data_IF_307931882620
#
_entry.id   IF_307931882620
#
_cell.length_a   1.000
_cell.length_b   1.000
_cell.length_c   1.000
_cell.angle_alpha   90.00
_cell.angle_beta   90.00
_cell.angle_gamma   90.00
#
_symmetry.space_group_name_H-M   'P 1'
#
loop_
_entity.id
_entity.type
_entity.pdbx_description
1 polymer ?
#
# COMPACT_ATOMS: atom_id res chain seq x y z
N UNK A 1 5.49 -5.41 -11.89
CA UNK A 1 5.70 -3.96 -12.04
C UNK A 1 5.79 -3.08 -11.60
N UNK A 2 3.87 -3.03 -10.25
CA UNK A 2 3.32 -2.20 -10.04
C UNK A 2 4.59 -2.19 -8.78
N UNK A 3 4.40 -3.23 -8.20
CA UNK A 3 4.77 -3.68 -6.63
C UNK A 3 6.41 -2.95 -6.37
N UNK A 4 7.65 -3.54 -7.73
CA UNK A 4 8.55 -2.41 -7.07
C UNK A 4 8.87 -1.69 -7.23
N UNK A 5 8.03 -0.51 -8.41
CA UNK A 5 7.90 0.90 -8.22
C UNK A 5 7.15 1.13 -6.81
N UNK A 6 6.45 0.51 -5.80
CA UNK A 6 5.89 0.90 -4.54
C UNK A 6 6.97 0.23 -2.99
N UNK A 7 7.75 -0.27 -3.80
CA UNK A 7 8.75 -1.45 -2.63
C UNK A 7 10.21 -0.42 -2.90
N UNK A 8 9.97 0.15 -3.55
CA UNK A 8 11.32 1.30 -3.50
C UNK A 8 10.89 2.09 -2.37
N UNK A 9 11.86 2.31 -1.61
CA UNK A 9 11.97 2.94 -0.14
C UNK A 9 11.46 4.63 -0.06
N UNK A 10 10.52 4.91 -1.47
CA UNK A 10 10.46 6.18 -1.50
C UNK A 10 8.83 6.51 -0.88
N UNK A 11 8.44 5.37 -0.54
CA UNK A 11 6.49 5.40 -0.25
C UNK A 11 6.77 4.87 1.19
N UNK A 12 5.93 5.63 2.00
CA UNK A 12 5.48 5.44 3.57
C UNK A 12 4.39 4.58 3.50
N UNK A 13 4.13 3.66 4.45
CA UNK A 13 3.32 2.55 4.74
C UNK A 13 1.62 3.57 4.17
N UNK A 14 1.57 4.25 5.08
CA UNK A 14 0.41 5.70 4.81
C UNK A 14 0.31 5.78 3.19
N UNK A 15 1.01 6.05 2.44
CA UNK A 15 1.31 6.47 1.20
C UNK A 15 0.71 4.97 0.31
N UNK A 16 1.27 3.99 0.99
CA UNK A 16 0.55 2.62 0.31
C UNK A 16 -0.74 2.79 0.82
N UNK A 17 -1.20 2.64 2.11
CA UNK A 17 -2.36 2.43 2.38
C UNK A 17 -3.89 3.48 1.87
N UNK A 18 -3.24 4.55 0.99
CA UNK A 18 -3.67 5.71 0.53
C UNK A 18 -3.61 4.89 -1.14
N UNK A 19 -3.29 4.27 -1.69
CA UNK A 19 -2.84 3.66 -3.15
C UNK A 19 -4.25 2.34 -3.07
N UNK A 20 -4.30 1.92 -1.79
CA UNK A 20 -5.35 0.86 -1.31
C UNK A 20 -6.77 1.70 -1.69
N UNK A 21 -6.73 2.84 -1.09
CA UNK A 21 -8.12 3.50 -0.88
C UNK A 21 -8.59 4.33 -2.40
N UNK A 22 -7.67 4.39 -3.16
CA UNK A 22 -7.48 5.12 -4.44
C UNK A 22 -7.51 4.12 -5.11
N UNK A 23 -8.10 2.69 -4.87
CA UNK A 23 -7.68 1.27 -5.70
C UNK A 23 -6.93 1.37 -6.83
N UNK A 24 -5.65 2.03 -7.02
CA UNK A 24 -4.69 1.71 -7.40
C UNK A 24 -3.99 -0.04 -6.93
N UNK A 25 -3.92 -0.31 -5.74
CA UNK A 25 -3.03 -1.39 -5.19
C UNK A 25 -4.67 -2.00 -4.02
N UNK A 26 -3.96 -3.38 -3.94
CA UNK A 26 -4.88 -4.43 -3.01
C UNK A 26 -4.88 -4.42 -1.58
N UNK A 27 -5.86 -4.59 -0.80
CA UNK A 27 -5.17 -4.85 0.65
C UNK A 27 -4.12 -6.16 1.07
N UNK A 28 -4.31 -7.04 -0.65
CA UNK A 28 -2.67 -7.95 -0.09
C UNK A 28 -1.59 -7.16 -1.16
N UNK A 29 -1.33 -6.69 -1.69
CA UNK A 29 -0.78 -5.48 -2.13
C UNK A 29 0.08 -4.89 -1.06
N UNK A 30 -0.84 -4.33 -0.57
CA UNK A 30 -0.30 -3.44 0.95
C UNK A 30 0.56 -4.74 2.04
N UNK A 31 0.40 -5.96 2.01
CA UNK A 31 0.53 -6.32 2.98
C UNK A 31 2.25 -7.11 2.43
N UNK A 32 2.26 -7.20 0.94
CA UNK A 32 3.20 -7.84 0.13
C UNK A 32 4.31 -7.14 0.72
N UNK A 33 4.08 -5.46 0.18
CA UNK A 33 4.83 -4.07 0.46
C UNK A 33 4.93 -3.88 2.02
N UNK A 34 4.19 -3.89 2.67
CA UNK A 34 4.92 -3.45 4.38
C UNK A 34 5.00 -4.51 4.94
N UNK A 35 4.76 -5.51 4.83
CA UNK A 35 4.29 -6.59 6.00
C UNK A 35 2.89 -6.82 6.62
N UNK A 36 2.24 -5.51 6.65
CA UNK A 36 0.95 -5.51 7.67
C UNK A 36 -0.31 -5.39 6.80
N UNK A 37 -1.19 -5.68 7.46
CA UNK A 37 -2.36 -6.23 7.02
C UNK A 37 -2.97 -4.87 6.84
N UNK A 38 -3.73 -4.45 5.99
CA UNK A 38 -4.28 -3.10 5.46
C UNK A 38 -5.09 -2.95 6.16
N UNK A 39 -5.70 -1.85 6.72
CA UNK A 39 -6.64 -1.41 7.74
C UNK A 39 -7.53 -0.18 7.29
N UNK A 40 -8.56 -0.40 6.47
CA UNK A 40 -9.16 0.75 6.22
C UNK A 40 -9.43 1.86 7.11
N UNK A 41 -8.81 3.09 6.77
CA UNK A 41 -9.01 4.31 8.11
C UNK A 41 -9.99 5.12 7.45
N UNK A 42 -11.36 4.11 8.29
CA UNK A 42 -12.43 5.27 8.42
C UNK A 42 -11.75 6.30 9.15
N UNK A 43 -11.98 7.65 8.12
CA UNK A 43 -11.65 9.00 8.81
C UNK A 43 -13.64 9.67 8.29
#
# INVERSE_FOLDING_TARGET
MAQEFYNDSFYTKTDIASFVGLTLLTGDDFKEITGDDYVAQTN
#
